data_IF_206012799257
#
_entry.id   IF_206012799257
#
_cell.length_a   1.000
_cell.length_b   1.000
_cell.length_c   1.000
_cell.angle_alpha   90.00
_cell.angle_beta   90.00
_cell.angle_gamma   90.00
#
_symmetry.space_group_name_H-M   'P 1'
#
loop_
_entity.id
_entity.type
_entity.pdbx_description
1 polymer ?
#
# COMPACT_ATOMS: atom_id res chain seq x y z
N UNK A 1 17.30 14.73 20.00
CA UNK A 1 15.76 14.38 19.96
C UNK A 1 16.07 13.67 18.80
N UNK A 2 15.89 12.50 18.78
CA UNK A 2 15.26 11.55 17.67
C UNK A 2 14.14 12.30 17.31
N UNK A 3 13.43 12.08 16.26
CA UNK A 3 12.24 12.55 15.33
C UNK A 3 12.12 11.18 15.25
N UNK A 4 11.20 9.78 15.80
CA UNK A 4 10.57 9.21 15.45
C UNK A 4 10.10 9.37 14.23
N UNK A 5 10.42 8.75 13.05
CA UNK A 5 9.70 9.29 11.79
C UNK A 5 8.72 8.58 11.96
N UNK A 6 7.67 8.87 11.81
CA UNK A 6 6.10 8.18 12.37
C UNK A 6 5.92 7.12 10.76
N UNK A 7 5.70 6.13 11.99
CA UNK A 7 5.19 4.78 10.98
C UNK A 7 3.52 5.03 10.19
N UNK A 8 4.28 5.13 8.58
CA UNK A 8 2.42 5.12 8.91
C UNK A 8 2.30 3.87 8.21
N UNK A 9 1.66 2.58 9.19
CA UNK A 9 1.27 1.48 8.59
C UNK A 9 -0.35 0.92 8.99
N UNK A 10 -0.99 0.16 8.41
CA UNK A 10 -1.81 -0.34 8.79
C UNK A 10 -2.19 -1.61 8.64
N UNK A 11 -3.25 -2.61 9.38
CA UNK A 11 -3.47 -3.84 9.47
C UNK A 11 -5.25 -3.92 8.77
N UNK A 12 -5.54 -5.12 8.24
CA UNK A 12 -7.10 -5.15 7.65
C UNK A 12 -7.34 -7.44 7.51
N UNK A 13 -8.08 -7.35 7.48
CA UNK A 13 -8.28 -8.59 7.42
C UNK A 13 -9.22 -8.39 5.64
N UNK A 14 -8.57 -9.27 5.10
CA UNK A 14 -9.08 -9.73 3.54
C UNK A 14 -10.23 -10.61 3.61
N UNK A 15 -10.79 -10.38 2.78
CA UNK A 15 -11.99 -11.56 3.06
C UNK A 15 -12.38 -11.70 1.56
N UNK A 16 -11.79 -12.74 0.73
CA UNK A 16 -12.42 -13.26 -0.74
C UNK A 16 -13.91 -13.78 -0.75
N UNK A 17 -14.82 -13.38 -1.73
CA UNK A 17 -15.65 -14.13 -1.90
C UNK A 17 -15.97 -14.44 -3.37
N UNK A 18 -16.27 -15.71 -4.04
CA UNK A 18 -16.75 -15.58 -5.13
C UNK A 18 -18.11 -16.29 -5.20
N UNK A 19 -19.09 -16.15 -5.86
CA UNK A 19 -20.39 -16.29 -6.14
C UNK A 19 -20.91 -16.30 -4.83
N UNK A 20 -20.83 -15.56 -3.94
CA UNK A 20 -21.25 -15.22 -2.69
C UNK A 20 -20.67 -16.61 -1.37
N UNK A 21 -19.70 -17.13 -1.63
CA UNK A 21 -19.27 -18.33 -0.51
C UNK A 21 -17.96 -17.87 -0.59
N UNK A 22 -17.29 -17.30 0.55
CA UNK A 22 -16.27 -17.43 0.84
C UNK A 22 -14.74 -18.53 0.19
N UNK A 23 -13.83 -17.70 -0.22
CA UNK A 23 -12.39 -18.28 -0.57
C UNK A 23 -11.52 -18.39 0.19
N UNK A 24 -10.81 -19.62 0.74
CA UNK A 24 -9.99 -19.48 1.55
C UNK A 24 -8.36 -19.14 0.46
N UNK A 25 -8.61 -19.11 -0.54
CA UNK A 25 -7.23 -18.83 -1.86
C UNK A 25 -7.56 -17.17 -2.01
N UNK A 26 -5.89 -17.03 -1.03
CA UNK A 26 -5.19 -15.54 -1.35
C UNK A 26 -4.82 -15.74 -2.59
N UNK A 27 -4.75 -15.28 -3.52
CA UNK A 27 -3.59 -15.17 -4.98
C UNK A 27 -3.06 -13.35 -4.86
N UNK A 28 -2.04 -13.12 -5.90
CA UNK A 28 -1.00 -12.06 -6.34
C UNK A 28 -2.24 -10.59 -6.32
N UNK A 29 -3.46 -10.80 -6.80
CA UNK A 29 -4.26 -9.76 -7.21
C UNK A 29 -5.27 -9.73 -6.00
N UNK A 30 -5.41 -10.12 -4.71
CA UNK A 30 -6.16 -9.53 -3.85
C UNK A 30 -4.98 -9.01 -2.96
N UNK A 31 -3.94 -9.52 -2.85
CA UNK A 31 -2.86 -8.94 -2.44
C UNK A 31 -2.89 -7.09 -3.10
N UNK A 32 -2.60 -7.49 -3.95
CA UNK A 32 -2.52 -6.50 -4.81
C UNK A 32 -3.87 -5.16 -4.75
N UNK A 33 -4.47 -5.20 -4.78
CA UNK A 33 -5.70 -4.92 -5.02
C UNK A 33 -6.18 -4.27 -3.75
N UNK A 34 -6.00 -5.04 -2.59
CA UNK A 34 -6.55 -4.70 -0.78
C UNK A 34 -5.03 -3.82 -0.66
N UNK A 35 -4.03 -4.24 -0.86
CA UNK A 35 -2.73 -3.60 -0.65
C UNK A 35 -2.81 -1.71 -0.52
N UNK A 36 -3.51 -1.78 -2.26
CA UNK A 36 -3.33 -0.77 -2.68
C UNK A 36 -4.32 0.43 -2.17
N UNK A 37 -5.13 -0.29 -2.02
CA UNK A 37 -6.19 0.20 -1.12
C UNK A 37 -5.99 0.96 0.28
N UNK A 38 -5.67 0.01 0.99
CA UNK A 38 -4.91 0.37 2.57
C UNK A 38 -3.42 1.50 2.19
N UNK A 39 -2.52 1.29 1.30
CA UNK A 39 -1.74 2.16 0.86
C UNK A 39 -2.32 3.65 0.58
N UNK A 40 -3.44 3.72 -0.55
CA UNK A 40 -3.85 5.12 -0.67
C UNK A 40 -4.17 5.72 0.14
N UNK A 41 -4.91 5.12 1.04
CA UNK A 41 -5.70 5.47 2.72
C UNK A 41 -4.32 6.20 3.27
N UNK A 42 -2.98 5.71 3.82
CA UNK A 42 -2.45 5.94 4.48
C UNK A 42 -1.79 7.49 3.53
N UNK A 43 -1.04 7.16 2.24
CA UNK A 43 -1.25 8.25 1.60
C UNK A 43 -1.24 9.36 1.81
N UNK A 44 -2.76 9.42 1.56
CA UNK A 44 -3.50 10.65 1.76
C UNK A 44 -3.59 11.01 3.36
N UNK A 45 -4.03 10.33 4.04
CA UNK A 45 -3.65 10.69 5.51
C UNK A 45 -2.44 11.16 5.72
N UNK A 46 -1.18 10.50 5.02
CA UNK A 46 0.39 11.70 5.14
C UNK A 46 0.04 12.86 4.72
N UNK A 47 -0.52 12.89 3.99
CA UNK A 47 -0.48 14.25 2.87
C UNK A 47 -2.08 14.99 3.55
N UNK A 48 -2.56 14.55 4.12
CA UNK A 48 -4.15 15.45 4.36
C UNK A 48 -4.69 15.86 3.54
N UNK A 49 -4.78 14.91 2.79
CA UNK A 49 -5.32 15.30 1.04
C UNK A 49 -6.78 14.29 1.43
N UNK A 50 -7.92 14.49 0.90
CA UNK A 50 -9.04 13.60 0.81
C UNK A 50 -9.01 13.84 -0.68
N UNK A 51 -9.94 12.15 -1.00
CA UNK A 51 -9.46 11.59 -1.93
C UNK A 51 -10.37 12.26 -3.71
N UNK A 52 -11.39 13.43 -2.53
CA UNK A 52 -11.92 14.22 -4.32
C UNK A 52 -10.88 15.12 -4.43
N UNK A 53 -9.90 15.83 -3.12
CA UNK A 53 -9.23 16.88 -3.77
C UNK A 53 -7.68 16.22 -4.24
N UNK A 54 -7.77 14.34 -4.49
CA UNK A 54 -6.13 14.01 -4.74
C UNK A 54 -6.07 14.41 -6.45
N UNK A 55 -4.77 14.75 -6.72
CA UNK A 55 -4.69 14.10 -8.36
C UNK A 55 -4.29 13.02 -8.45
N UNK A 56 -4.32 12.55 -9.91
CA UNK A 56 -3.68 11.22 -10.38
C UNK A 56 -2.46 10.81 -9.20
N UNK A 57 -2.62 9.55 -9.35
CA UNK A 57 -2.16 8.74 -8.37
C UNK A 57 -1.59 7.71 -9.15
N UNK A 58 -0.16 8.14 -10.15
CA UNK A 58 0.68 7.40 -11.22
C UNK A 58 1.75 5.93 -10.15
N UNK A 59 1.07 4.85 -10.73
CA UNK A 59 1.85 3.59 -10.94
C UNK A 59 3.26 3.86 -11.32
N UNK A 60 4.63 3.66 -10.60
CA UNK A 60 6.11 3.74 -11.55
C UNK A 60 6.73 2.32 -11.43
N UNK A 61 6.18 1.39 -10.34
CA UNK A 61 6.58 0.10 -10.32
C UNK A 61 5.93 -0.53 -9.30
N UNK A 62 5.58 -2.12 -9.84
CA UNK A 62 4.91 -3.20 -9.04
C UNK A 62 5.90 -4.18 -8.94
N UNK A 63 6.66 -4.95 -7.75
CA UNK A 63 6.77 -6.29 -7.96
C UNK A 63 6.54 -6.94 -7.08
N UNK A 64 6.61 -8.24 -6.40
CA UNK A 64 6.14 -9.25 -5.90
C UNK A 64 7.21 -10.11 -5.92
N UNK A 65 7.03 -10.78 -4.06
CA UNK A 65 8.16 -11.77 -3.86
C UNK A 65 7.14 -12.72 -3.16
N UNK A 66 7.31 -13.87 -3.54
CA UNK A 66 6.89 -15.01 -2.32
C UNK A 66 8.05 -15.63 -1.42
N UNK A 67 7.50 -15.67 -0.15
CA UNK A 67 8.13 -15.87 0.82
C UNK A 67 7.73 -17.74 1.52
N UNK A 68 8.45 -18.30 1.74
CA UNK A 68 8.23 -19.85 2.01
C UNK A 68 7.29 -19.53 3.18
N UNK A 69 6.53 -20.90 2.80
CA UNK A 69 5.39 -20.56 3.63
C UNK A 69 5.48 -21.48 5.07
N UNK A 70 6.47 -21.75 5.24
CA UNK A 70 7.26 -22.70 6.70
C UNK A 70 7.34 -20.96 7.60
N UNK A 71 7.44 -19.72 7.07
CA UNK A 71 8.27 -18.65 7.62
C UNK A 71 6.70 -17.78 7.95
N UNK A 72 6.08 -18.00 7.78
CA UNK A 72 4.38 -16.67 7.63
C UNK A 72 3.29 -17.41 8.57
N UNK A 73 2.64 -17.05 9.84
CA UNK A 73 1.37 -17.68 10.17
C UNK A 73 0.00 -17.09 8.93
N UNK A 74 -0.56 -18.61 8.73
CA UNK A 74 -1.54 -18.26 8.09
C UNK A 74 -2.39 -17.70 8.69
N UNK A 75 -2.58 -16.90 7.63
CA UNK A 75 -4.03 -15.78 8.68
C UNK A 75 -4.08 -14.19 7.03
N UNK A 76 -5.56 -14.56 6.94
CA UNK A 76 -5.88 -13.42 6.02
C UNK A 76 -5.64 -11.98 6.64
N UNK A 77 -4.69 -11.91 7.42
CA UNK A 77 -4.27 -10.63 7.84
C UNK A 77 -3.32 -9.76 6.43
N UNK A 78 -3.79 -8.68 6.27
CA UNK A 78 -2.27 -7.71 5.70
C UNK A 78 -2.36 -6.24 6.20
N UNK A 79 -0.25 -6.75 6.76
CA UNK A 79 -0.24 -5.65 7.16
C UNK A 79 0.36 -4.99 5.83
N UNK A 80 -0.05 -3.18 5.52
CA UNK A 80 0.67 -2.28 5.05
C UNK A 80 1.58 -1.11 5.61
N UNK A 81 3.07 -0.73 5.14
CA UNK A 81 3.16 0.15 5.21
C UNK A 81 3.77 0.81 4.17
N UNK A 82 3.92 2.60 4.48
CA UNK A 82 4.46 3.31 3.18
C UNK A 82 6.19 3.38 3.85
N UNK A 83 6.85 3.12 2.89
CA UNK A 83 8.47 3.04 3.12
C UNK A 83 8.70 4.04 1.78
N UNK A 84 9.95 4.96 2.35
CA UNK A 84 10.62 5.37 1.04
C UNK A 84 10.34 6.94 0.46
N UNK A 85 8.93 7.52 1.78
CA UNK A 85 8.07 8.51 1.14
C UNK A 85 9.53 9.46 1.40
N UNK A 86 8.78 10.89 0.06
CA UNK A 86 9.97 12.00 -0.48
C UNK A 86 9.14 12.67 -0.79
N UNK A 87 9.19 14.28 -0.70
CA UNK A 87 8.23 15.46 -1.77
C UNK A 87 9.30 15.40 -2.61
N UNK A 88 9.15 15.94 -3.67
CA UNK A 88 9.80 16.11 -5.08
C UNK A 88 9.29 16.90 -5.94
N UNK A 89 9.98 17.60 -6.07
CA UNK A 89 9.58 19.17 -7.26
C UNK A 89 9.90 19.10 -8.65
N UNK A 90 8.72 19.11 -9.42
CA UNK A 90 8.62 18.59 -10.56
C UNK A 90 7.90 19.50 -11.82
N UNK A 91 8.01 20.27 -12.61
CA UNK A 91 7.51 21.12 -13.18
C UNK A 91 6.33 21.79 -12.90
N UNK A 92 6.85 22.81 -11.63
CA UNK A 92 5.89 23.29 -10.55
C UNK A 92 5.55 22.78 -9.80
N UNK A 93 4.87 21.47 -9.70
CA UNK A 93 4.45 20.84 -9.31
C UNK A 93 4.76 20.27 -8.18
N UNK A 94 4.62 20.11 -6.69
CA UNK A 94 5.43 19.00 -5.41
C UNK A 94 4.24 17.82 -6.01
N UNK A 95 5.28 16.48 -5.91
CA UNK A 95 5.05 15.48 -5.91
C UNK A 95 5.44 14.55 -4.71
N UNK A 96 4.13 13.37 -4.00
CA UNK A 96 4.63 12.72 -2.81
C UNK A 96 5.12 11.23 -3.72
N UNK A 97 6.51 11.14 -3.48
CA UNK A 97 6.29 9.82 -3.98
C UNK A 97 6.75 8.63 -3.19
N UNK A 98 6.33 8.05 -3.04
CA UNK A 98 6.25 6.21 -1.32
C UNK A 98 6.32 5.15 -2.76
N UNK A 99 6.49 4.05 -1.72
CA UNK A 99 6.22 2.64 -1.96
C UNK A 99 5.28 2.41 -0.88
N UNK A 100 4.35 1.59 -1.22
CA UNK A 100 3.26 0.89 -0.63
C UNK A 100 4.03 -0.58 -0.46
N UNK A 101 4.54 -0.92 1.16
CA UNK A 101 4.81 -2.06 1.00
C UNK A 101 3.66 -3.09 1.58
N UNK A 102 3.15 -4.34 1.67
CA UNK A 102 2.27 -4.84 2.22
C UNK A 102 2.52 -6.35 1.93
N UNK A 103 2.30 -6.97 3.14
CA UNK A 103 2.48 -8.94 3.62
C UNK A 103 1.21 -9.41 3.81
N UNK A 104 0.69 -10.59 3.09
CA UNK A 104 -0.49 -11.26 2.74
C UNK A 104 -0.10 -12.50 3.00
N UNK A 105 -0.18 -13.51 3.82
CA UNK A 105 0.46 -14.79 3.69
C UNK A 105 1.92 -14.95 3.20
N UNK A 106 1.90 -15.36 2.51
CA UNK A 106 3.19 -16.21 1.83
C UNK A 106 3.89 -15.03 0.68
N UNK A 107 2.32 -14.15 0.67
CA UNK A 107 2.77 -12.94 -0.65
C UNK A 107 3.23 -11.67 -0.16
N UNK A 108 4.23 -10.99 -0.44
CA UNK A 108 4.86 -9.81 -0.41
C UNK A 108 4.60 -8.98 -1.64
N UNK A 109 3.91 -7.72 -1.63
CA UNK A 109 3.72 -6.65 -2.74
C UNK A 109 4.58 -5.49 -2.42
N UNK A 110 5.58 -4.96 -3.25
CA UNK A 110 5.83 -3.30 -3.31
C UNK A 110 5.30 -2.85 -4.61
N UNK A 111 4.85 -1.86 -4.31
CA UNK A 111 4.08 -0.94 -5.65
C UNK A 111 5.00 1.25 -4.77
N UNK A 112 5.49 1.04 -5.82
CA UNK A 112 6.20 2.70 -6.06
C UNK A 112 5.22 3.18 -6.74
N UNK A 113 4.74 4.58 -5.96
CA UNK A 113 3.81 5.14 -6.61
C UNK A 113 4.03 6.72 -5.86
N UNK A 114 3.44 7.57 -7.12
CA UNK A 114 3.94 8.99 -7.13
C UNK A 114 2.06 9.64 -7.44
N UNK A 115 2.12 10.50 -6.49
CA UNK A 115 0.50 11.77 -6.98
C UNK A 115 1.10 13.02 -6.49
N UNK A 116 0.54 13.68 -7.31
CA UNK A 116 0.91 15.31 -7.40
C UNK A 116 0.20 15.98 -6.23
N UNK A 117 0.58 16.90 -5.08
CA UNK A 117 -0.23 17.92 -4.29
C UNK A 117 -0.91 18.59 -4.22
N UNK A 118 -1.92 19.11 -4.13
CA UNK A 118 -2.51 20.07 -4.57
C UNK A 118 -2.59 21.18 -3.51
N UNK A 119 -1.34 21.84 -3.65
CA UNK A 119 -1.01 23.03 -2.81
C UNK A 119 -0.54 24.34 -3.70
#
# INVERSE_FOLDING_TARGET
MVIETAKFESEAMVIKTVNGEKCEHIDYIDVFVSALQLGQILLYELDDVTREESNNLWMRNVSFKTLQKTDVPLGNNLDVTLENTSLVNKDDAEWRSADIVASLDHIQVRCSVAHQLNR
#
